data_IF_148222582693
#
_entry.id   IF_148222582693
#
_cell.length_a   1.000
_cell.length_b   1.000
_cell.length_c   1.000
_cell.angle_alpha   90.00
_cell.angle_beta   90.00
_cell.angle_gamma   90.00
#
_symmetry.space_group_name_H-M   'P 1'
#
loop_
_entity.id
_entity.type
_entity.pdbx_description
1 polymer ?
#
# COMPACT_ATOMS: atom_id res chain seq x y z
N UNK A 1 -11.25 -66.23 33.65
CA UNK A 1 -11.39 -66.52 32.32
C UNK A 1 -12.65 -65.91 31.48
N UNK A 2 -12.67 -65.11 31.27
CA UNK A 2 -13.85 -64.91 30.23
C UNK A 2 -14.48 -63.10 30.06
N UNK A 3 -14.22 -62.59 29.31
CA UNK A 3 -14.25 -61.16 29.07
C UNK A 3 -15.51 -60.35 28.97
N UNK A 4 -15.63 -59.42 29.21
CA UNK A 4 -16.98 -58.59 29.20
C UNK A 4 -16.58 -57.62 28.02
N UNK A 5 -17.39 -57.42 26.55
CA UNK A 5 -17.57 -56.60 25.55
C UNK A 5 -18.69 -56.82 25.27
N UNK A 6 -19.44 -55.66 25.94
CA UNK A 6 -20.75 -54.51 25.44
C UNK A 6 -20.55 -54.07 24.27
N UNK A 7 -21.22 -54.49 23.33
CA UNK A 7 -21.28 -53.82 22.17
C UNK A 7 -22.85 -53.61 21.97
N UNK A 8 -22.25 -51.95 21.84
CA UNK A 8 -23.99 -51.45 21.53
C UNK A 8 -23.63 -49.85 20.49
N UNK A 9 -24.18 -50.04 19.53
CA UNK A 9 -24.67 -48.45 18.64
C UNK A 9 -23.74 -48.08 17.58
N UNK A 10 -23.43 -47.74 16.82
CA UNK A 10 -25.13 -47.38 16.06
C UNK A 10 -24.71 -47.08 14.70
N UNK A 11 -26.25 -47.43 14.15
CA UNK A 11 -26.00 -47.12 12.47
C UNK A 11 -26.53 -46.05 11.71
N UNK A 12 -25.76 -45.98 10.92
CA UNK A 12 -25.87 -45.46 9.41
C UNK A 12 -26.44 -43.94 9.83
N UNK A 13 -25.93 -42.50 9.26
CA UNK A 13 -25.86 -41.81 7.97
C UNK A 13 -24.74 -41.55 7.28
N UNK A 14 -25.45 -41.72 6.05
CA UNK A 14 -24.65 -42.07 4.91
C UNK A 14 -25.18 -40.43 4.63
N UNK A 15 -24.26 -39.48 4.39
CA UNK A 15 -24.27 -38.29 3.77
C UNK A 15 -22.84 -37.85 2.81
N UNK A 16 -23.36 -37.84 1.84
CA UNK A 16 -22.37 -37.41 0.48
C UNK A 16 -23.32 -36.23 0.39
N UNK A 17 -22.30 -34.86 1.07
CA UNK A 17 -22.22 -33.74 -0.14
C UNK A 17 -21.04 -33.47 -0.32
N UNK A 18 -20.77 -33.60 -2.01
CA UNK A 18 -20.28 -33.22 -2.73
C UNK A 18 -19.00 -32.25 -2.28
N UNK A 19 -18.01 -32.70 -1.39
CA UNK A 19 -16.83 -31.82 -1.20
C UNK A 19 -15.97 -31.29 -2.27
N UNK A 20 -16.53 -30.46 -3.15
CA UNK A 20 -15.50 -30.06 -3.90
C UNK A 20 -14.06 -29.25 -3.43
N UNK A 21 -13.63 -30.35 -3.46
CA UNK A 21 -12.32 -30.40 -2.78
C UNK A 21 -11.67 -28.49 -3.85
N UNK A 22 -11.39 -27.39 -2.72
CA UNK A 22 -10.91 -26.74 -3.33
C UNK A 22 -9.52 -27.18 -4.07
N UNK A 23 -9.04 -27.35 -5.50
CA UNK A 23 -7.85 -27.77 -6.22
C UNK A 23 -6.95 -27.15 -5.18
N UNK A 24 -6.01 -27.72 -4.22
CA UNK A 24 -4.77 -27.26 -4.04
C UNK A 24 -3.50 -26.90 -5.05
N UNK A 25 -2.97 -26.31 -5.65
CA UNK A 25 -2.19 -26.00 -5.99
C UNK A 25 -0.97 -26.86 -6.36
N UNK A 26 -0.65 -27.67 -6.91
CA UNK A 26 0.43 -28.50 -7.81
C UNK A 26 1.54 -28.28 -8.00
N UNK A 27 2.94 -28.85 -7.05
CA UNK A 27 3.80 -28.87 -7.51
C UNK A 27 4.41 -29.80 -8.58
N UNK A 28 5.22 -29.33 -9.75
CA UNK A 28 5.52 -30.40 -9.68
C UNK A 28 7.49 -30.96 -10.07
N UNK A 29 7.89 -29.92 -9.29
CA UNK A 29 9.53 -29.61 -9.78
C UNK A 29 9.96 -28.95 -8.08
N UNK A 30 11.32 -29.53 -7.74
CA UNK A 30 11.85 -29.59 -6.57
C UNK A 30 12.39 -27.94 -6.57
N UNK A 31 12.25 -27.50 -5.30
CA UNK A 31 12.89 -26.05 -5.14
C UNK A 31 14.16 -25.48 -4.98
N UNK A 32 14.58 -25.62 -6.46
CA UNK A 32 16.31 -24.82 -6.93
C UNK A 32 15.78 -23.66 -7.59
N UNK A 33 15.01 -22.94 -7.20
CA UNK A 33 15.08 -21.03 -7.93
C UNK A 33 16.19 -20.61 -7.01
N UNK A 34 16.87 -19.87 -7.94
CA UNK A 34 17.70 -18.72 -7.76
C UNK A 34 17.44 -17.48 -7.12
N UNK A 35 16.87 -17.66 -5.78
CA UNK A 35 16.36 -16.78 -4.94
C UNK A 35 17.24 -15.12 -4.76
N UNK A 36 18.65 -15.78 -5.02
CA UNK A 36 19.96 -14.84 -4.69
C UNK A 36 19.39 -13.57 -6.17
N UNK A 37 19.47 -14.11 -7.33
CA UNK A 37 19.07 -13.66 -8.54
C UNK A 37 17.76 -12.53 -8.52
N UNK A 38 16.85 -12.94 -7.78
CA UNK A 38 15.40 -12.17 -7.71
C UNK A 38 15.78 -11.24 -6.45
N UNK A 39 16.87 -11.93 -5.25
CA UNK A 39 16.57 -11.12 -4.73
C UNK A 39 17.52 -9.47 -4.86
N UNK A 40 18.51 -10.17 -5.82
CA UNK A 40 19.33 -8.69 -6.65
C UNK A 40 18.75 -8.33 -7.07
N UNK A 41 17.53 -8.90 -8.32
CA UNK A 41 16.66 -7.79 -9.55
C UNK A 41 15.64 -7.36 -8.37
N UNK A 42 15.09 -7.19 -7.25
CA UNK A 42 14.19 -6.33 -6.57
C UNK A 42 15.02 -5.51 -5.60
N UNK A 43 16.16 -5.68 -5.04
CA UNK A 43 16.84 -4.36 -4.39
C UNK A 43 17.69 -3.50 -5.33
N UNK A 44 18.15 -4.01 -6.50
CA UNK A 44 19.10 -2.97 -7.59
C UNK A 44 18.30 -2.56 -8.40
N UNK A 45 17.15 -3.14 -9.08
CA UNK A 45 16.75 -2.92 -10.38
C UNK A 45 15.03 -2.34 -10.20
N UNK A 46 14.81 -2.55 -8.98
CA UNK A 46 12.95 -2.24 -8.43
C UNK A 46 13.11 -1.35 -6.85
N UNK A 47 13.49 -1.83 -6.13
CA UNK A 47 13.63 -1.27 -4.57
C UNK A 47 14.62 -0.04 -4.37
N UNK A 48 15.29 -0.07 -4.72
CA UNK A 48 16.66 1.21 -4.67
C UNK A 48 16.10 2.58 -5.55
N UNK A 49 16.11 2.07 -6.50
CA UNK A 49 15.17 3.08 -8.02
C UNK A 49 13.97 3.75 -7.46
N UNK A 50 13.37 3.03 -6.80
CA UNK A 50 11.87 3.56 -6.59
C UNK A 50 11.79 4.21 -5.43
N UNK A 51 13.21 4.24 -4.41
CA UNK A 51 13.18 4.91 -3.15
C UNK A 51 14.00 5.97 -3.46
N UNK A 52 15.22 6.14 -4.83
CA UNK A 52 15.89 7.34 -5.69
C UNK A 52 14.55 7.94 -6.20
N UNK A 53 13.50 7.53 -6.70
CA UNK A 53 12.38 8.38 -7.25
C UNK A 53 11.57 9.06 -6.27
N UNK A 54 11.52 8.15 -5.16
CA UNK A 54 10.14 9.17 -3.88
C UNK A 54 10.99 10.24 -3.50
N UNK A 55 12.70 9.61 -3.30
CA UNK A 55 13.56 11.05 -2.49
C UNK A 55 13.27 12.10 -3.38
N UNK A 56 13.49 12.11 -4.98
CA UNK A 56 13.54 13.23 -5.88
C UNK A 56 12.29 14.01 -5.59
N UNK A 57 10.90 13.30 -6.15
CA UNK A 57 10.11 13.90 -5.81
C UNK A 57 9.60 14.71 -4.52
N UNK A 58 9.83 13.87 -3.36
CA UNK A 58 9.94 14.52 -1.99
C UNK A 58 10.97 15.51 -1.99
N UNK A 59 11.60 16.00 -2.25
CA UNK A 59 13.20 16.73 -2.66
C UNK A 59 12.56 18.20 -3.68
N UNK A 60 11.59 17.83 -4.74
CA UNK A 60 10.82 18.69 -5.14
C UNK A 60 9.83 19.26 -4.26
N UNK A 61 9.01 18.63 -3.75
CA UNK A 61 7.87 19.12 -2.62
C UNK A 61 8.96 19.80 -1.86
N UNK A 62 9.29 20.10 -1.16
CA UNK A 62 10.40 20.63 0.04
C UNK A 62 11.04 21.97 -0.70
N UNK A 63 11.23 21.76 -1.88
CA UNK A 63 12.15 23.18 -2.47
C UNK A 63 11.09 24.05 -2.82
N UNK A 64 9.39 23.71 -3.79
CA UNK A 64 8.67 24.09 -3.82
C UNK A 64 7.79 24.99 -2.73
N UNK A 65 7.73 24.22 -1.39
CA UNK A 65 7.19 24.38 -0.10
C UNK A 65 7.87 25.44 0.29
N UNK A 66 9.48 25.53 0.65
CA UNK A 66 10.10 27.02 0.68
C UNK A 66 9.98 28.35 -0.12
N UNK A 67 9.42 27.62 -1.18
CA UNK A 67 9.21 28.77 -2.14
C UNK A 67 7.87 29.61 -1.53
N UNK A 68 6.87 29.01 -1.67
CA UNK A 68 5.76 28.92 -1.16
C UNK A 68 5.75 29.46 -0.06
N UNK A 69 6.73 29.81 0.73
CA UNK A 69 6.74 29.73 2.34
C UNK A 69 6.96 31.27 2.06
N UNK A 70 8.57 31.67 1.34
CA UNK A 70 8.51 32.91 0.99
C UNK A 70 8.02 33.85 0.58
N UNK A 71 6.99 33.18 -0.72
CA UNK A 71 6.11 33.76 -1.40
C UNK A 71 4.89 33.22 -1.62
N UNK A 72 4.09 33.50 -0.89
CA UNK A 72 2.51 32.49 -0.68
C UNK A 72 1.53 33.62 -1.75
N UNK A 73 1.39 33.16 -2.99
CA UNK A 73 1.02 33.32 -4.40
C UNK A 73 0.29 31.99 -4.15
N UNK A 74 -1.07 32.42 -5.70
CA UNK A 74 -1.74 31.49 -6.03
C UNK A 74 -0.85 30.66 -6.80
N UNK A 75 0.14 30.95 -7.72
CA UNK A 75 1.03 30.36 -8.41
C UNK A 75 2.09 29.70 -7.64
N UNK A 76 2.23 30.09 -6.34
CA UNK A 76 2.78 29.02 -5.72
C UNK A 76 2.30 27.84 -4.85
N UNK A 77 0.95 28.49 -4.67
CA UNK A 77 -0.03 27.25 -4.13
C UNK A 77 0.10 26.32 -5.12
N UNK A 78 -0.19 26.02 -6.18
CA UNK A 78 -0.03 25.36 -7.29
C UNK A 78 0.87 24.41 -7.55
N UNK A 79 2.30 25.39 -8.03
CA UNK A 79 3.28 24.40 -7.28
C UNK A 79 3.56 23.76 -6.47
N UNK A 80 3.22 24.15 -5.29
CA UNK A 80 3.38 22.63 -4.40
C UNK A 80 2.55 22.26 -4.24
N UNK A 81 1.49 22.30 -4.67
CA UNK A 81 0.15 21.34 -4.82
C UNK A 81 0.68 20.04 -5.97
N UNK A 82 1.33 20.52 -7.27
CA UNK A 82 1.77 19.98 -8.34
C UNK A 82 2.60 18.94 -7.18
N UNK A 83 4.00 19.34 -6.65
CA UNK A 83 4.66 18.12 -6.29
C UNK A 83 4.63 17.57 -5.03
N UNK A 84 3.36 18.06 -4.07
CA UNK A 84 2.65 16.98 -3.49
C UNK A 84 2.44 15.59 -4.03
N UNK A 85 1.39 16.42 -5.45
CA UNK A 85 0.83 14.78 -6.05
C UNK A 85 1.64 13.90 -6.39
N UNK A 86 2.79 14.64 -7.61
CA UNK A 86 3.84 13.74 -7.93
C UNK A 86 4.62 12.61 -6.74
N UNK A 87 4.76 13.20 -5.82
CA UNK A 87 5.81 12.83 -4.40
C UNK A 87 4.40 12.13 -4.00
N UNK A 88 3.91 12.13 -3.71
CA UNK A 88 2.24 11.38 -3.32
C UNK A 88 1.97 10.34 -4.40
N UNK A 89 2.23 10.06 -5.44
CA UNK A 89 2.01 9.22 -6.40
C UNK A 89 3.59 7.98 -6.51
N UNK A 90 4.44 8.46 -6.07
CA UNK A 90 5.76 8.09 -5.90
C UNK A 90 6.19 7.30 -5.05
N UNK A 91 5.32 8.00 -3.78
CA UNK A 91 4.85 7.07 -2.40
C UNK A 91 4.23 5.75 -2.69
N UNK A 92 3.32 5.49 -3.89
CA UNK A 92 2.66 4.15 -3.82
C UNK A 92 3.64 3.13 -4.55
N UNK A 93 4.75 3.65 -5.43
CA UNK A 93 5.70 2.81 -5.69
C UNK A 93 6.51 2.18 -4.66
N UNK A 94 6.67 2.62 -3.22
CA UNK A 94 7.53 2.21 -2.59
C UNK A 94 6.83 1.76 -0.98
N UNK A 95 5.73 2.27 -1.06
CA UNK A 95 4.68 1.92 0.33
C UNK A 95 4.57 0.35 0.93
N UNK A 96 4.93 -0.52 -0.32
CA UNK A 96 4.52 -2.11 -0.39
C UNK A 96 6.41 -2.30 0.29
N UNK A 97 7.35 -1.73 0.46
CA UNK A 97 8.61 -2.36 1.10
C UNK A 97 8.42 -1.79 2.29
N UNK A 98 7.51 -2.25 3.43
CA UNK A 98 7.56 -1.83 4.52
C UNK A 98 8.76 -3.27 5.01
N UNK A 99 10.14 -3.40 5.24
CA UNK A 99 10.87 -4.31 5.67
C UNK A 99 12.22 -3.66 6.52
N UNK A 100 13.09 -4.09 7.25
CA UNK A 100 13.91 -3.47 7.77
C UNK A 100 13.79 -1.84 8.44
N UNK A 101 14.36 -0.91 7.91
CA UNK A 101 14.01 0.54 8.26
C UNK A 101 12.93 1.25 8.12
N UNK A 102 12.06 0.79 7.13
CA UNK A 102 10.74 1.13 6.72
C UNK A 102 9.65 0.94 7.64
N UNK A 103 10.01 -0.61 8.44
CA UNK A 103 9.19 -1.07 9.06
C UNK A 103 9.14 0.01 10.98
N UNK A 104 10.83 0.00 11.42
CA UNK A 104 11.31 0.82 12.86
C UNK A 104 10.71 1.92 12.34
N UNK A 105 10.48 2.56 11.05
CA UNK A 105 9.94 4.17 11.15
C UNK A 105 7.88 4.31 10.94
N UNK A 106 7.26 3.16 10.89
CA UNK A 106 6.53 2.81 10.63
C UNK A 106 6.11 3.70 9.60
N UNK A 107 6.62 3.15 8.66
CA UNK A 107 6.27 4.19 7.59
C UNK A 107 5.65 4.58 6.48
N UNK A 108 4.30 3.24 6.91
CA UNK A 108 2.84 3.82 6.23
C UNK A 108 2.33 4.45 6.88
N UNK A 109 2.35 4.62 8.28
CA UNK A 109 1.25 5.12 9.24
C UNK A 109 2.06 6.60 9.48
N UNK A 110 3.45 6.75 9.57
CA UNK A 110 4.21 7.79 9.40
C UNK A 110 3.60 8.90 8.66
N UNK A 111 3.85 8.51 7.06
CA UNK A 111 3.63 8.73 5.78
C UNK A 111 2.21 9.02 5.35
N UNK A 112 0.98 7.99 5.54
CA UNK A 112 0.37 8.15 5.09
C UNK A 112 -1.17 7.67 5.88
N UNK A 113 -1.65 8.22 7.29
CA UNK A 113 -2.34 7.61 7.54
C UNK A 113 -3.44 8.56 7.79
N UNK A 114 -5.09 7.91 6.97
CA UNK A 114 -6.14 8.68 6.47
C UNK A 114 -7.04 7.62 7.25
N UNK A 115 -8.04 8.42 7.88
CA UNK A 115 -8.15 9.78 7.69
C UNK A 115 -7.47 10.56 8.45
N UNK A 116 -6.96 11.65 8.33
CA UNK A 116 -6.25 13.03 9.38
C UNK A 116 -6.95 13.67 9.81
N UNK A 117 -6.56 13.98 11.13
CA UNK A 117 -7.56 14.19 11.91
C UNK A 117 -7.54 16.29 12.09
N UNK A 118 -8.29 16.90 11.33
CA UNK A 118 -7.88 18.19 11.03
C UNK A 118 -8.53 19.01 12.26
N UNK A 119 -8.67 19.13 13.55
CA UNK A 119 -9.28 19.27 14.63
C UNK A 119 -7.73 19.33 15.24
N UNK A 120 -7.05 18.12 15.62
CA UNK A 120 -5.64 18.01 16.08
C UNK A 120 -4.62 18.73 15.43
N UNK A 121 -5.02 18.48 14.01
CA UNK A 121 -3.87 19.59 12.96
C UNK A 121 -4.15 21.13 13.31
N UNK A 122 -5.07 21.59 13.49
CA UNK A 122 -5.72 22.75 13.80
C UNK A 122 -4.89 23.19 15.19
N UNK A 123 -5.28 22.09 16.68
CA UNK A 123 -4.34 22.20 17.28
C UNK A 123 -3.24 22.67 17.53
N UNK A 124 -2.51 21.47 17.00
CA UNK A 124 -0.58 21.80 16.59
C UNK A 124 -0.08 23.33 15.77
N UNK A 125 -0.99 23.25 15.11
CA UNK A 125 -0.26 24.73 14.55
C UNK A 125 -0.71 26.07 15.34
N UNK A 126 -1.90 25.71 16.24
CA UNK A 126 -2.05 27.33 17.25
C UNK A 126 -1.39 27.14 18.35
N UNK A 127 -0.63 25.82 18.96
CA UNK A 127 0.17 25.54 20.01
C UNK A 127 1.59 25.29 19.86
N UNK A 128 1.80 25.24 18.52
CA UNK A 128 3.25 24.87 18.26
C UNK A 128 4.15 24.30 18.68
N UNK A 129 4.29 23.40 19.56
CA UNK A 129 4.50 22.54 20.14
C UNK A 129 4.53 20.73 19.86
N UNK A 130 4.15 20.26 18.84
CA UNK A 130 4.36 19.66 18.55
C UNK A 130 5.57 18.83 18.08
N UNK A 131 5.19 16.68 18.23
CA UNK A 131 6.70 16.13 18.00
C UNK A 131 5.62 15.71 16.73
N UNK A 132 6.51 15.72 15.51
CA UNK A 132 5.51 14.52 14.45
C UNK A 132 6.10 13.37 14.20
N UNK A 133 7.73 12.67 15.21
CA UNK A 133 8.10 11.81 15.55
C UNK A 133 7.48 11.27 16.22
N UNK A 134 6.38 11.81 17.26
CA UNK A 134 5.88 10.69 17.73
C UNK A 134 4.46 10.07 16.96
N UNK A 135 4.34 8.43 17.75
CA UNK A 135 2.99 7.47 17.01
C UNK A 135 1.82 8.37 16.97
N UNK A 136 1.67 8.97 18.50
CA UNK A 136 0.26 9.76 18.45
C UNK A 136 -0.26 10.77 17.44
N UNK A 137 0.61 11.55 16.59
CA UNK A 137 0.89 12.25 15.43
C UNK A 137 0.43 11.84 13.90
N UNK A 138 0.25 9.98 14.24
CA UNK A 138 0.50 9.79 12.51
C UNK A 138 -0.90 9.95 12.03
N UNK A 139 -1.92 10.43 12.31
CA UNK A 139 -3.21 11.00 12.04
C UNK A 139 -3.29 12.94 11.48
N UNK A 140 -2.23 13.29 12.16
CA UNK A 140 -1.88 14.64 11.66
C UNK A 140 -0.53 15.15 10.83
N UNK A 141 0.03 13.91 10.16
CA UNK A 141 1.17 14.30 9.25
C UNK A 141 0.85 13.67 7.95
N UNK A 142 2.04 13.74 7.39
CA UNK A 142 2.12 12.85 5.85
C UNK A 142 1.15 13.77 4.98
N UNK A 143 1.11 12.85 3.98
CA UNK A 143 0.19 13.06 2.99
C UNK A 143 -0.99 13.62 3.05
N UNK A 144 -1.44 12.93 3.98
CA UNK A 144 -3.00 13.17 4.45
C UNK A 144 -3.05 14.60 4.81
N UNK A 145 -2.13 14.91 5.93
CA UNK A 145 -2.21 16.37 6.56
C UNK A 145 -1.80 17.29 5.76
N UNK A 146 -0.83 17.03 4.55
CA UNK A 146 -0.56 18.13 3.73
C UNK A 146 -2.11 18.42 2.64
N UNK A 147 -2.76 17.18 2.41
CA UNK A 147 -4.22 17.08 1.67
C UNK A 147 -4.98 18.48 2.51
N UNK A 148 -4.95 18.04 3.63
CA UNK A 148 -5.97 19.23 4.66
C UNK A 148 -5.56 20.74 4.59
N UNK A 149 -3.89 20.75 4.62
CA UNK A 149 -3.82 22.16 4.59
C UNK A 149 -3.16 22.81 2.94
N UNK A 150 -3.65 21.81 2.21
CA UNK A 150 -3.16 22.67 0.72
C UNK A 150 -4.93 22.69 0.00
N UNK A 151 -6.18 22.09 0.74
CA UNK A 151 -7.11 21.98 -0.04
C UNK A 151 -8.33 22.10 1.01
N UNK A 152 -7.71 21.63 2.45
CA UNK A 152 -9.11 21.51 3.21
C UNK A 152 -9.33 22.45 4.32
N UNK A 153 -8.44 23.64 4.22
CA UNK A 153 -8.64 24.64 5.11
C UNK A 153 -9.97 25.91 4.95
N UNK A 154 -10.11 25.78 3.63
CA UNK A 154 -11.42 27.10 2.67
C UNK A 154 -11.83 26.36 2.04
N UNK A 155 -12.88 26.90 1.15
CA UNK A 155 -13.63 26.33 -0.31
C UNK A 155 -12.86 26.67 -1.10
N UNK A 156 -12.21 27.75 -1.13
CA UNK A 156 -11.34 28.40 -2.47
C UNK A 156 -9.96 28.81 -2.21
N UNK A 157 -9.28 28.64 -3.45
CA UNK A 157 -7.97 28.71 -3.50
C UNK A 157 -7.10 30.00 -2.56
N UNK A 158 -8.29 31.39 -2.85
CA UNK A 158 -7.88 32.31 -2.48
C UNK A 158 -8.46 32.62 -0.70
N UNK A 159 -9.28 31.68 -0.24
CA UNK A 159 -9.47 31.94 1.04
C UNK A 159 -8.45 30.65 2.00
N UNK A 160 -8.55 30.26 1.07
CA UNK A 160 -6.96 28.98 1.64
C UNK A 160 -5.85 29.76 1.76
N UNK A 161 -5.45 30.80 0.72
CA UNK A 161 -4.27 31.48 0.37
C UNK A 161 -4.27 32.88 1.81
N UNK A 162 -5.39 32.78 2.37
CA UNK A 162 -5.22 33.96 3.24
C UNK A 162 -4.69 33.44 4.91
N UNK A 163 -4.91 32.22 5.01
CA UNK A 163 -4.51 31.36 5.84
C UNK A 163 -2.76 31.10 6.04
N UNK A 164 -2.63 31.60 4.58
CA UNK A 164 -0.76 31.81 4.70
C UNK A 164 -0.47 33.35 4.46
N UNK A 165 -1.06 34.18 3.96
CA UNK A 165 -0.89 36.03 4.04
C UNK A 165 -1.43 36.61 5.38
N UNK A 166 -2.24 36.25 5.94
CA UNK A 166 -2.95 36.51 6.97
C UNK A 166 -2.25 36.50 8.93
N UNK A 167 -2.78 37.18 9.27
CA UNK A 167 -2.67 37.54 10.84
C UNK A 167 -1.37 36.06 11.63
N UNK A 168 -1.76 35.15 11.06
CA UNK A 168 -1.79 33.73 11.71
C UNK A 168 -0.87 32.72 10.90
N UNK A 169 -0.26 33.74 9.62
CA UNK A 169 0.56 32.95 8.82
C UNK A 169 1.70 32.31 8.61
N UNK A 170 2.22 32.73 9.71
CA UNK A 170 3.88 32.25 10.17
C UNK A 170 3.51 30.71 10.69
N UNK A 171 2.36 31.00 11.24
CA UNK A 171 2.08 29.08 12.29
C UNK A 171 1.59 28.09 11.25
N UNK A 172 0.54 28.48 10.35
CA UNK A 172 0.11 27.28 9.10
C UNK A 172 1.41 27.44 8.23
N UNK A 173 2.09 28.33 7.78
CA UNK A 173 3.18 27.83 6.87
C UNK A 173 4.85 27.77 7.64
N UNK A 174 4.79 27.64 8.88
CA UNK A 174 5.46 26.84 9.91
C UNK A 174 4.86 25.24 9.81
N UNK A 175 3.85 25.08 10.37
CA UNK A 175 3.34 23.62 10.15
C UNK A 175 3.63 22.90 8.55
N UNK A 176 3.06 23.74 8.02
CA UNK A 176 3.21 22.90 6.16
C UNK A 176 4.52 22.64 5.65
N UNK A 177 5.54 23.52 6.32
CA UNK A 177 6.96 22.61 5.73
C UNK A 177 7.41 21.87 6.84
N UNK A 178 6.95 21.84 7.76
CA UNK A 178 7.47 20.67 8.90
C UNK A 178 6.96 19.13 8.35
N UNK A 179 5.63 19.43 8.02
CA UNK A 179 5.45 18.25 7.16
C UNK A 179 6.19 17.89 6.22
N UNK A 180 6.60 18.62 5.38
CA UNK A 180 7.34 18.60 4.47
C UNK A 180 8.77 17.72 4.56
N UNK A 181 9.29 18.55 5.49
CA UNK A 181 10.47 18.37 6.02
C UNK A 181 11.05 17.31 6.48
N UNK A 182 9.51 16.76 7.68
CA UNK A 182 9.56 15.54 8.16
C UNK A 182 9.40 14.12 6.87
N UNK A 183 8.73 14.26 5.67
CA UNK A 183 8.85 13.52 4.68
C UNK A 183 10.00 13.41 3.82
N UNK A 184 10.36 14.32 3.84
CA UNK A 184 11.91 14.78 3.11
C UNK A 184 13.09 13.78 4.22
N UNK A 185 12.75 14.29 5.24
CA UNK A 185 13.74 13.12 6.61
C UNK A 185 13.58 11.76 6.36
N UNK A 186 12.65 11.43 6.29
CA UNK A 186 11.94 9.73 6.39
C UNK A 186 12.60 8.93 4.77
N UNK A 187 12.49 10.16 4.14
CA UNK A 187 12.77 9.44 1.77
C UNK A 187 14.35 9.20 2.29
N UNK A 188 14.82 10.52 2.65
CA UNK A 188 16.36 10.25 2.84
C UNK A 188 16.85 8.99 3.97
N UNK A 189 16.37 8.99 4.93
CA UNK A 189 16.89 8.10 5.83
C UNK A 189 16.35 6.69 5.27
N UNK A 190 14.97 6.65 4.56
CA UNK A 190 15.61 5.18 3.91
C UNK A 190 16.35 4.66 2.53
N UNK A 191 16.33 5.89 2.12
CA UNK A 191 17.20 5.18 0.77
C UNK A 191 18.87 5.54 1.38
N UNK A 192 19.41 5.99 2.51
CA UNK A 192 20.57 5.64 2.84
C UNK A 192 20.78 4.46 3.39
N UNK A 193 19.65 3.87 4.52
CA UNK A 193 19.16 2.72 4.85
C UNK A 193 19.68 1.68 3.97
N UNK A 194 19.14 1.48 2.55
CA UNK A 194 19.15 0.77 1.65
C UNK A 194 20.37 1.17 1.03
N UNK A 195 21.37 1.46 0.76
CA UNK A 195 22.38 1.88 0.32
C UNK A 195 23.58 0.81 1.01
N UNK A 196 23.37 0.51 2.30
CA UNK A 196 24.15 -0.08 3.43
C UNK A 196 23.43 -1.33 3.68
N UNK A 197 22.05 -1.52 3.45
CA UNK A 197 21.35 -3.16 3.93
C UNK A 197 21.70 -3.97 2.59
N UNK A 198 21.32 -3.32 1.47
CA UNK A 198 21.12 -4.01 0.02
C UNK A 198 21.99 -5.51 0.14
N UNK A 199 23.47 -5.36 0.79
CA UNK A 199 24.24 -6.86 0.65
C UNK A 199 23.51 -7.70 1.58
N UNK A 200 23.40 -7.53 2.66
CA UNK A 200 22.48 -8.42 3.70
C UNK A 200 21.18 -8.35 3.53
N UNK A 201 20.50 -7.70 2.92
CA UNK A 201 18.86 -8.29 1.87
C UNK A 201 19.52 -9.46 1.11
N UNK A 202 20.43 -9.22 0.49
CA UNK A 202 20.58 -9.96 -1.14
C UNK A 202 20.97 -11.57 -0.50
N UNK A 203 22.10 -11.42 0.04
CA UNK A 203 22.57 -12.74 0.74
C UNK A 203 21.28 -13.33 1.86
N UNK A 204 20.76 -12.97 2.47
CA UNK A 204 19.67 -13.86 2.78
C UNK A 204 18.44 -13.96 2.42
N UNK A 205 19.10 -15.49 1.82
CA UNK A 205 18.42 -16.29 0.70
C UNK A 205 17.56 -16.90 1.37
N UNK A 206 17.33 -17.48 2.62
CA UNK A 206 16.16 -18.25 3.55
C UNK A 206 15.41 -18.13 3.32
N UNK A 207 14.29 -19.40 3.33
CA UNK A 207 12.92 -19.54 3.24
C UNK A 207 11.97 -19.23 4.44
N UNK A 208 12.98 -18.32 5.67
CA UNK A 208 12.60 -18.84 7.48
C UNK A 208 11.93 -17.76 7.57
N UNK A 209 11.39 -17.32 8.31
CA UNK A 209 10.68 -15.96 8.52
C UNK A 209 11.39 -14.75 8.63
N UNK A 210 12.08 -14.82 8.83
CA UNK A 210 13.61 -14.19 9.29
C UNK A 210 14.07 -13.67 7.53
N UNK A 211 14.18 -14.55 7.00
CA UNK A 211 14.86 -14.54 5.25
C UNK A 211 13.90 -13.11 4.82
N UNK A 212 14.79 -13.08 3.72
CA UNK A 212 14.44 -11.58 2.60
C UNK A 212 13.00 -12.00 2.13
N UNK A 213 13.26 -12.75 1.26
CA UNK A 213 12.00 -13.33 0.54
C UNK A 213 10.89 -13.67 1.52
N UNK A 214 10.82 -14.51 2.56
CA UNK A 214 9.68 -14.26 3.31
C UNK A 214 9.19 -12.52 3.99
N UNK A 215 10.12 -12.00 4.75
CA UNK A 215 9.79 -10.61 4.60
C UNK A 215 8.97 -9.72 3.69
N UNK A 216 9.96 -10.05 2.58
CA UNK A 216 9.18 -9.25 1.05
C UNK A 216 7.77 -9.50 0.75
N UNK A 217 7.97 -10.51 1.01
CA UNK A 217 6.54 -11.16 0.32
C UNK A 217 5.44 -10.92 1.43
N UNK A 218 5.56 -11.26 2.52
CA UNK A 218 4.91 -10.50 3.27
C UNK A 218 3.95 -9.43 3.50
N UNK A 219 5.31 -8.52 3.40
CA UNK A 219 4.74 -6.98 3.64
C UNK A 219 3.89 -6.28 2.30
N UNK A 220 4.66 -7.08 1.23
CA UNK A 220 3.84 -7.27 -0.48
C UNK A 220 2.69 -7.35 0.25
N UNK A 221 1.90 -8.72 0.16
CA UNK A 221 0.49 -9.27 0.18
C UNK A 221 -0.01 -7.55 1.46
N UNK A 222 0.21 -8.27 2.65
CA UNK A 222 -0.02 -6.87 3.84
C UNK A 222 -0.67 -5.66 2.75
N UNK A 223 0.40 -5.18 2.41
CA UNK A 223 0.08 -3.84 1.82
C UNK A 223 -0.70 -3.94 0.71
N UNK A 224 -0.80 -5.02 0.00
CA UNK A 224 -2.19 -5.17 -1.38
C UNK A 224 -2.68 -5.25 -0.24
N UNK A 225 -3.23 -5.98 0.23
CA UNK A 225 -4.44 -6.68 1.51
C UNK A 225 -5.03 -5.34 2.06
N UNK A 226 -4.33 -4.74 2.81
CA UNK A 226 -4.89 -3.95 3.99
C UNK A 226 -4.27 -2.17 3.72
N UNK A 227 -3.75 -1.88 2.63
CA UNK A 227 -3.82 -0.67 2.40
C UNK A 227 -4.11 -0.28 0.95
N UNK A 228 -4.18 -1.50 0.10
CA UNK A 228 -5.02 -0.64 -1.30
C UNK A 228 -6.13 -1.49 -1.17
N UNK A 229 -6.68 -2.90 -0.80
CA UNK A 229 -7.80 -3.05 -1.26
C UNK A 229 -8.89 -2.72 -0.13
N UNK A 230 -8.89 -2.87 1.48
CA UNK A 230 -9.11 -2.30 2.31
C UNK A 230 -9.13 -0.94 2.34
N UNK A 231 -8.07 -0.42 2.43
CA UNK A 231 -7.48 1.35 3.08
C UNK A 231 -8.08 2.23 1.83
N UNK A 232 -7.66 1.88 0.77
CA UNK A 232 -8.33 2.43 -0.31
C UNK A 232 -9.53 2.35 -1.08
N UNK A 233 -10.46 1.19 -0.53
CA UNK A 233 -11.65 0.92 -1.22
C UNK A 233 -12.88 0.26 -0.32
N UNK A 234 -12.35 -0.35 0.27
CA UNK A 234 -13.08 -1.52 1.27
C UNK A 234 -14.10 -0.30 2.33
N UNK A 235 -13.03 0.04 3.22
CA UNK A 235 -13.27 0.89 4.20
C UNK A 235 -14.39 1.65 3.84
N UNK A 236 -14.09 2.83 2.97
CA UNK A 236 -14.59 4.03 2.19
C UNK A 236 -16.22 3.76 2.19
N UNK A 237 -16.15 2.48 0.80
CA UNK A 237 -17.37 2.05 0.63
C UNK A 237 -18.21 0.73 1.79
N UNK A 238 -17.93 0.86 3.22
CA UNK A 238 -18.40 0.55 3.81
C UNK A 238 -18.29 -1.27 4.57
N UNK A 239 -17.08 -1.67 4.01
CA UNK A 239 -17.30 -3.12 4.62
C UNK A 239 -16.42 -3.02 6.13
N UNK A 240 -17.11 -4.17 6.09
CA UNK A 240 -16.57 -4.27 8.30
C UNK A 240 -17.30 -3.11 8.54
N UNK A 241 -18.25 -2.12 8.07
CA UNK A 241 -18.90 -0.93 8.76
C UNK A 241 -20.37 -0.83 8.65
N UNK A 242 -21.12 -0.58 9.59
CA UNK A 242 -22.22 -0.08 9.26
C UNK A 242 -23.00 1.35 8.42
N UNK A 243 -22.43 0.63 7.41
CA UNK A 243 -22.96 2.02 6.22
C UNK A 243 -21.45 2.66 5.56
N UNK A 244 -22.11 3.56 4.69
CA UNK A 244 -20.30 3.71 3.66
C UNK A 244 -20.05 5.04 4.61
N UNK A 245 -18.47 5.03 4.53
CA UNK A 245 -17.52 6.03 5.21
C UNK A 245 -16.57 6.71 3.88
N UNK A 246 -17.55 7.51 3.49
CA UNK A 246 -16.91 8.38 2.37
C UNK A 246 -15.59 9.13 2.69
N UNK A 247 -15.96 10.30 4.30
CA UNK A 247 -14.44 10.66 5.00
C UNK A 247 -13.16 9.55 5.37
N UNK A 248 -13.46 8.57 4.64
CA UNK A 248 -12.43 7.61 5.04
C UNK A 248 -11.21 7.47 3.59
N UNK A 249 -12.03 8.06 2.59
CA UNK A 249 -11.26 8.24 1.18
C UNK A 249 -9.65 8.67 1.09
N UNK A 250 -8.92 8.18 0.58
CA UNK A 250 -7.49 8.63 0.75
C UNK A 250 -7.70 9.95 -0.41
N UNK A 251 -7.14 11.08 0.20
CA UNK A 251 -7.11 12.47 -0.90
C UNK A 251 -8.36 13.58 -0.66
N UNK A 252 -8.63 12.72 0.85
CA UNK A 252 -10.64 13.43 1.17
C UNK A 252 -10.93 14.87 1.13
N UNK A 253 -9.59 15.80 1.13
CA UNK A 253 -10.04 17.18 0.62
C UNK A 253 -9.63 17.32 -1.00
N UNK A 254 -8.95 16.73 -1.64
CA UNK A 254 -8.26 17.14 -3.19
C UNK A 254 -9.30 16.35 -3.75
N UNK A 255 -10.58 15.57 -2.83
CA UNK A 255 -11.28 14.70 -3.78
C UNK A 255 -11.07 13.96 -5.24
N UNK A 256 -10.53 14.24 -6.12
CA UNK A 256 -10.86 13.90 -7.74
C UNK A 256 -9.04 13.18 -7.75
N UNK A 257 -8.47 12.86 -7.03
CA UNK A 257 -7.00 12.15 -7.48
C UNK A 257 -7.06 10.58 -6.73
N UNK A 258 -8.53 9.82 -5.87
CA UNK A 258 -8.47 9.34 -5.32
C UNK A 258 -8.06 7.81 -6.07
N UNK A 259 -8.44 8.04 -6.94
CA UNK A 259 -8.69 7.08 -8.65
C UNK A 259 -7.18 6.76 -8.95
N UNK A 260 -7.06 7.53 -9.16
CA UNK A 260 -5.16 7.51 -9.71
C UNK A 260 -4.21 7.24 -8.66
N UNK A 261 -4.37 7.57 -7.37
CA UNK A 261 -3.62 6.79 -6.27
C UNK A 261 -3.89 5.40 -6.09
N UNK A 262 -4.90 4.84 -6.13
CA UNK A 262 -5.44 3.58 -5.88
C UNK A 262 -4.50 3.19 -7.27
N UNK A 263 -5.03 3.74 -8.71
CA UNK A 263 -4.25 2.84 -9.92
C UNK A 263 -2.61 2.68 -9.78
N UNK A 264 -2.16 3.74 -9.29
CA UNK A 264 -0.76 3.83 -9.30
C UNK A 264 -0.06 2.36 -8.19
N UNK A 265 -0.69 2.31 -6.57
CA UNK A 265 -0.29 1.08 -6.36
C UNK A 265 -0.69 -0.32 -6.47
N UNK A 266 -1.86 -0.49 -7.47
CA UNK A 266 -2.22 -1.46 -8.38
C UNK A 266 -1.78 -1.86 -9.45
N UNK A 267 -0.79 -0.50 -9.67
CA UNK A 267 0.05 -0.97 -10.82
C UNK A 267 1.75 -1.21 -10.06
N UNK A 268 2.03 -0.43 -9.20
CA UNK A 268 3.42 -0.50 -8.98
C UNK A 268 3.29 -2.36 -7.91
N UNK A 269 1.82 -2.68 -7.66
CA UNK A 269 1.69 -4.23 -6.92
C UNK A 269 1.89 -5.03 -8.28
N UNK A 270 1.40 -5.09 -9.40
CA UNK A 270 2.03 -5.81 -10.55
C UNK A 270 3.26 -5.69 -11.07
N UNK A 271 3.68 -4.55 -11.39
CA UNK A 271 5.32 -4.20 -11.61
C UNK A 271 5.74 -5.34 -10.52
N UNK A 272 5.84 -4.57 -9.82
CA UNK A 272 6.62 -5.57 -8.40
C UNK A 272 6.33 -7.51 -8.69
N UNK A 273 5.43 -7.79 -8.61
CA UNK A 273 5.00 -9.55 -9.25
C UNK A 273 5.46 -9.79 -10.54
N UNK A 274 5.68 -9.23 -11.45
CA UNK A 274 6.42 -9.52 -12.48
C UNK A 274 7.79 -9.24 -12.41
N UNK A 275 8.13 -8.41 -11.66
CA UNK A 275 9.94 -8.45 -11.45
C UNK A 275 10.26 -7.17 -12.46
N UNK A 276 9.56 -6.55 -12.77
CA UNK A 276 9.09 -5.06 -13.85
C UNK A 276 10.69 -4.17 -13.09
N UNK A 277 11.85 -3.93 -13.61
CA UNK A 277 12.40 -2.93 -13.25
C UNK A 277 11.86 -1.32 -13.41
N UNK A 278 12.18 -0.92 -12.29
CA UNK A 278 11.72 0.35 -12.04
C UNK A 278 11.63 1.48 -13.47
N UNK A 279 10.50 2.12 -14.09
CA UNK A 279 10.60 3.12 -14.94
C UNK A 279 11.21 2.39 -16.01
N UNK A 280 11.31 1.32 -16.32
CA UNK A 280 11.62 0.29 -17.54
C UNK A 280 10.23 -0.86 -17.96
N UNK A 281 10.71 -1.15 -19.43
CA UNK A 281 10.00 -2.48 -19.77
C UNK A 281 10.91 -3.53 -19.58
N UNK A 282 12.22 -3.70 -19.00
CA UNK A 282 12.82 -4.94 -18.75
C UNK A 282 12.48 -5.23 -17.26
N UNK A 283 12.32 -6.74 -17.74
CA UNK A 283 12.07 -7.46 -16.25
C UNK A 283 13.63 -8.38 -16.01
N UNK A 284 12.91 -8.84 -14.51
CA UNK A 284 14.49 -9.64 -14.29
C UNK A 284 13.43 -10.83 -13.10
N UNK A 285 14.32 -11.92 -12.64
CA UNK A 285 13.45 -12.65 -11.62
C UNK A 285 12.53 -12.11 -10.61
N UNK A 286 11.57 -12.76 -10.69
CA UNK A 286 10.62 -12.34 -9.88
C UNK A 286 9.88 -13.56 -9.54
N UNK A 287 8.64 -12.62 -8.12
CA UNK A 287 7.42 -14.08 -8.03
C UNK A 287 6.73 -14.52 -9.25
N UNK A 288 5.97 -14.15 -10.23
CA UNK A 288 5.76 -14.61 -11.62
C UNK A 288 7.10 -15.29 -12.27
N UNK A 289 8.06 -15.37 -12.27
CA UNK A 289 8.95 -16.51 -12.41
C UNK A 289 9.58 -17.28 -11.48
N UNK A 290 9.32 -16.95 -10.44
CA UNK A 290 9.50 -18.48 -9.33
C UNK A 290 8.22 -18.99 -9.23
N UNK A 291 6.95 -18.92 -9.52
CA UNK A 291 5.56 -19.96 -9.79
C UNK A 291 6.18 -20.59 -10.92
N UNK A 292 6.30 -19.81 -12.19
CA UNK A 292 6.80 -20.27 -13.25
C UNK A 292 7.48 -21.50 -12.88
N UNK A 293 8.56 -21.65 -12.56
CA UNK A 293 9.50 -22.50 -12.44
C UNK A 293 9.13 -23.48 -11.89
N UNK A 294 8.64 -23.26 -10.79
CA UNK A 294 7.98 -24.58 -9.50
C UNK A 294 6.52 -25.00 -10.63
N UNK A 295 6.43 -24.88 -11.68
CA UNK A 295 5.50 -24.72 -12.82
C UNK A 295 3.84 -25.16 -11.53
N UNK A 296 3.38 -24.14 -10.98
CA UNK A 296 2.32 -24.12 -9.96
C UNK A 296 1.37 -23.84 -11.16
N UNK A 297 0.18 -24.29 -10.97
CA UNK A 297 -0.80 -24.56 -11.23
C UNK A 297 -2.60 -24.67 -10.66
N UNK A 298 -3.66 -23.67 -11.00
CA UNK A 298 -4.69 -23.66 -10.88
C UNK A 298 -5.74 -23.72 -11.75
N UNK A 299 -6.70 -24.55 -12.05
CA UNK A 299 -7.60 -25.20 -13.06
C UNK A 299 -6.87 -25.77 -14.75
N UNK A 300 -5.80 -25.64 -14.34
CA UNK A 300 -4.73 -26.30 -15.40
C UNK A 300 -4.33 -24.93 -16.31
N UNK A 301 -3.75 -23.95 -15.30
CA UNK A 301 -3.52 -22.42 -16.37
C UNK A 301 -2.53 -22.31 -14.83
N UNK A 302 -1.25 -21.42 -15.36
CA UNK A 302 -0.32 -21.29 -14.57
C UNK A 302 -1.12 -20.10 -13.68
N UNK A 303 -0.48 -20.48 -12.26
CA UNK A 303 -1.04 -19.32 -11.38
C UNK A 303 -0.67 -17.55 -11.69
N UNK A 304 1.47 -17.57 -11.83
CA UNK A 304 1.22 -16.68 -12.41
C UNK A 304 0.70 -16.17 -13.65
N UNK A 305 -0.28 -17.28 -14.07
CA UNK A 305 -0.84 -15.92 -15.43
C UNK A 305 -2.21 -15.46 -14.74
N UNK A 306 -3.01 -16.07 -13.94
CA UNK A 306 -4.31 -16.53 -13.29
C UNK A 306 -3.28 -14.59 -12.79
N UNK A 307 -2.95 -14.56 -11.67
CA UNK A 307 -2.59 -13.61 -10.78
C UNK A 307 -2.68 -12.21 -12.07
N UNK A 308 -1.71 -12.72 -13.13
CA UNK A 308 -2.16 -11.19 -14.13
C UNK A 308 -3.18 -10.85 -14.74
N UNK A 309 -3.63 -11.94 -15.00
CA UNK A 309 -5.03 -11.89 -15.83
C UNK A 309 -5.79 -10.53 -14.67
N UNK A 310 -5.73 -11.44 -12.92
CA UNK A 310 -6.82 -10.79 -12.68
C UNK A 310 -6.59 -9.35 -11.92
N UNK A 311 -5.00 -9.31 -12.32
CA UNK A 311 -4.61 -7.44 -12.39
C UNK A 311 -5.24 -6.75 -13.22
N UNK A 312 -5.42 -7.34 -14.56
CA UNK A 312 -5.88 -6.51 -16.04
C UNK A 312 -7.33 -6.70 -15.55
N UNK A 313 -8.19 -7.40 -14.79
CA UNK A 313 -9.38 -7.22 -14.54
C UNK A 313 -9.63 -6.32 -13.07
N UNK A 314 -8.53 -6.11 -12.37
CA UNK A 314 -9.03 -5.01 -11.64
C UNK A 314 -8.41 -3.74 -12.25
N UNK A 315 -7.78 -3.40 -13.08
CA UNK A 315 -7.99 -2.27 -13.65
C UNK A 315 -8.80 -1.70 -14.36
N UNK A 316 -9.51 -2.88 -15.16
CA UNK A 316 -10.85 -2.33 -15.76
C UNK A 316 -12.32 -2.31 -14.94
N UNK A 317 -11.91 -2.27 -14.21
CA UNK A 317 -12.65 -1.97 -12.83
C UNK A 317 -12.33 -1.25 -12.21
N UNK A 318 -11.42 -0.18 -12.12
CA UNK A 318 -11.00 0.21 -10.95
C UNK A 318 -10.91 2.22 -12.06
N UNK A 319 -10.71 1.51 -13.75
CA UNK A 319 -11.04 2.34 -14.37
C UNK A 319 -12.36 3.06 -15.03
N UNK A 320 -13.50 2.50 -14.35
CA UNK A 320 -14.53 2.68 -14.39
C UNK A 320 -15.46 3.36 -13.24
N UNK A 321 -14.63 4.12 -12.21
CA UNK A 321 -14.97 4.57 -11.21
C UNK A 321 -14.96 6.17 -11.70
N UNK A 322 -15.24 6.57 -10.32
CA UNK A 322 -15.38 8.38 -10.41
C UNK A 322 -13.85 8.61 -10.23
N UNK A 323 -12.85 9.45 -10.71
CA UNK A 323 -11.93 10.10 -10.23
C UNK A 323 -12.12 10.82 -8.68
N UNK A 324 -13.34 11.11 -8.30
CA UNK A 324 -13.78 11.25 -7.11
C UNK A 324 -14.36 10.35 -6.34
N UNK A 325 -13.68 9.60 -5.33
CA UNK A 325 -14.10 8.11 -4.62
C UNK A 325 -15.41 8.54 -3.68
N UNK A 326 -15.30 10.01 -3.04
CA UNK A 326 -16.41 10.31 -2.02
C UNK A 326 -17.63 10.44 -2.99
N UNK A 327 -17.55 11.15 -4.59
CA UNK A 327 -18.73 11.20 -5.75
C UNK A 327 -19.40 9.75 -5.66
N UNK A 328 -17.97 8.81 -6.21
CA UNK A 328 -18.40 7.57 -6.39
C UNK A 328 -19.13 6.96 -5.62
N UNK A 329 -18.81 6.76 -3.72
CA UNK A 329 -19.65 6.19 -3.47
C UNK A 329 -21.08 6.66 -2.84
N UNK A 330 -21.45 7.90 -2.86
CA UNK A 330 -22.55 8.39 -2.76
C UNK A 330 -23.44 8.12 -3.96
N UNK A 331 -22.74 8.26 -5.38
CA UNK A 331 -23.60 7.90 -6.18
C UNK A 331 -23.67 6.53 -7.37
N UNK A 332 -22.95 5.67 -6.43
CA UNK A 332 -23.14 4.32 -7.42
C UNK A 332 -21.85 3.45 -6.47
N UNK A 333 -21.88 3.20 -4.85
CA UNK A 333 -21.23 2.79 -4.27
C UNK A 333 -20.75 1.11 -4.76
N UNK A 334 -21.91 0.26 -5.57
CA UNK A 334 -21.49 -1.26 -5.63
C UNK A 334 -20.68 -1.26 -6.92
N UNK A 335 -20.31 -0.19 -7.60
CA UNK A 335 -18.52 -0.15 -8.31
C UNK A 335 -17.54 -0.01 -7.35
N UNK A 336 -17.74 0.48 -6.50
CA UNK A 336 -16.23 0.43 -5.29
C UNK A 336 -16.27 -1.10 -5.01
N UNK A 337 -17.37 -1.68 -4.50
CA UNK A 337 -17.39 -2.64 -4.10
C UNK A 337 -17.00 -4.04 -4.92
N UNK A 338 -17.35 -4.05 -6.34
CA UNK A 338 -16.66 -4.54 -7.44
C UNK A 338 -15.46 -5.10 -8.13
N UNK A 339 -14.80 -3.16 -7.44
CA UNK A 339 -13.78 -3.31 -7.67
C UNK A 339 -12.56 -3.98 -6.25
N UNK A 340 -13.46 -3.82 -5.43
CA UNK A 340 -12.94 -4.74 -3.84
C UNK A 340 -12.90 -5.60 -3.80
N UNK A 341 -13.93 -6.68 -4.57
CA UNK A 341 -13.76 -8.01 -4.71
C UNK A 341 -13.15 -8.46 -5.67
N UNK A 342 -12.77 -7.64 -6.56
CA UNK A 342 -11.74 -7.88 -8.08
C UNK A 342 -10.02 -7.84 -7.65
N UNK A 343 -10.26 -7.54 -6.61
CA UNK A 343 -8.84 -6.93 -5.68
C UNK A 343 -8.57 -7.98 -4.53
N UNK A 344 -10.01 -8.78 -4.34
CA UNK A 344 -9.77 -9.71 -3.19
C UNK A 344 -9.34 -11.30 -3.47
N UNK A 345 -9.81 -11.27 -5.36
CA UNK A 345 -9.12 -12.36 -5.68
C UNK A 345 -7.71 -12.53 -5.99
N UNK A 346 -7.01 -11.47 -5.78
CA UNK A 346 -5.55 -11.40 -5.62
C UNK A 346 -5.13 -11.73 -4.61
N UNK A 347 -5.77 -10.63 -3.30
CA UNK A 347 -5.27 -11.40 -1.54
C UNK A 347 -5.53 -12.98 -1.83
N UNK A 348 -6.34 -13.54 -2.25
CA UNK A 348 -7.05 -14.93 -1.73
C UNK A 348 -5.53 -15.82 -2.98
N UNK A 349 -4.77 -15.74 -4.15
CA UNK A 349 -4.32 -16.10 -4.93
C UNK A 349 -2.83 -15.55 -4.22
N UNK A 350 -2.73 -14.63 -3.82
CA UNK A 350 -1.47 -14.64 -3.28
C UNK A 350 -1.10 -15.32 -1.55
N UNK A 351 -2.14 -15.31 -0.46
CA UNK A 351 -2.17 -15.98 0.62
C UNK A 351 -2.50 -17.41 0.55
N UNK A 352 -3.36 -18.14 -0.29
CA UNK A 352 -3.02 -19.31 -0.20
C UNK A 352 -2.73 -20.51 -1.15
N UNK A 353 -2.42 -19.56 -3.08
CA UNK A 353 -2.39 -20.78 -3.81
C UNK A 353 0.08 -20.72 -3.29
N UNK A 354 0.19 -18.67 -3.71
CA UNK A 354 1.61 -18.64 -3.91
C UNK A 354 2.33 -18.52 -2.37
N UNK A 355 1.74 -18.44 -1.29
CA UNK A 355 2.63 -18.11 -0.28
C UNK A 355 2.90 -20.00 0.21
N UNK A 356 1.78 -21.11 -0.16
CA UNK A 356 1.94 -22.45 -0.25
C UNK A 356 2.76 -23.06 -1.10
N UNK A 357 3.11 -22.49 -2.47
CA UNK A 357 3.62 -22.71 -3.29
C UNK A 357 5.25 -22.36 -2.85
N UNK A 358 5.66 -21.52 -2.89
CA UNK A 358 6.73 -20.54 -2.18
C UNK A 358 7.35 -21.18 -0.96
N UNK A 359 6.64 -21.86 -0.28
CA UNK A 359 6.92 -22.40 0.77
C UNK A 359 7.27 -21.28 2.65
N UNK A 360 6.29 -20.28 2.11
CA UNK A 360 6.31 -18.94 2.82
C UNK A 360 5.37 -19.15 4.05
N UNK A 361 5.59 -19.08 5.10
CA UNK A 361 4.55 -18.99 6.24
C UNK A 361 4.01 -18.06 6.32
N UNK A 362 2.91 -17.24 6.65
CA UNK A 362 2.55 -16.09 7.34
C UNK A 362 3.04 -15.48 7.71
N UNK A 363 3.13 -14.32 7.69
CA UNK A 363 3.87 -13.53 8.44
C UNK A 363 3.38 -12.24 9.52
N UNK A 364 1.61 -12.17 8.73
CA UNK A 364 1.16 -10.81 9.59
C UNK A 364 -0.31 -11.57 9.98
N UNK A 365 -0.85 -10.94 11.02
CA UNK A 365 -1.63 -11.26 11.61
C UNK A 365 -3.00 -10.49 10.43
N UNK A 366 -3.97 -11.69 9.78
CA UNK A 366 -5.40 -11.53 9.23
C UNK A 366 -6.27 -10.84 9.88
N UNK A 367 -6.73 -9.43 9.35
CA UNK A 367 -8.14 -8.74 9.45
C UNK A 367 -8.73 -9.10 8.70
N UNK A 368 -9.19 -9.97 8.35
CA UNK A 368 -10.60 -10.36 8.08
C UNK A 368 -12.21 -9.84 8.70
N UNK A 369 -11.91 -8.94 9.48
CA UNK A 369 -12.54 -8.61 10.15
C UNK A 369 -13.49 -8.82 11.58
N UNK A 370 -12.80 -10.00 11.84
CA UNK A 370 -13.41 -11.01 12.76
C UNK A 370 -12.33 -9.84 14.29
#
# INVERSE_FOLDING_TARGET
MKKIFFALFLSLLISCSDDKKIDEPQITIGDNYDRKAMLTNWAENIIIPAYKNYQIEVNKLYEDANVFKQNPTIDNLNKIRTSWLNSYKSYQHVAMFKIGKAEDLYFISHTNTYPTNSIEINKNINLQGYNLTSLTQFDRQGYPALDYMLYGLADTDHSILIFYTGPDAQKYTTYLTDLVTDLKNTADTLLNDWNTYKNTYISNTNNTTSGSVNLTVNAYIEYFEKHIRLGKVGYPAGKFSNGIQPNKVEAYFKKDISKILLNEAVQASADFFNGKYFSSDQTGPSLKSYLDHLNVQRNNKLLSTIINDQFSSIQVKNNALDDNFVNQINTNNNKMLESYDAMQLNVSYFKIDMLTALNIAVGYVDSDGD
#
